data_IF_684650577264
#
_entry.id   IF_684650577264
#
_cell.length_a   1.000
_cell.length_b   1.000
_cell.length_c   1.000
_cell.angle_alpha   90.00
_cell.angle_beta   90.00
_cell.angle_gamma   90.00
#
_symmetry.space_group_name_H-M   'P 1'
#
loop_
_entity.id
_entity.type
_entity.pdbx_description
1 polymer ?
#
# COMPACT_ATOMS: atom_id res chain seq x y z
N UNK A 1 25.45 -80.22 -26.70
CA UNK A 1 24.29 -80.05 -25.98
C UNK A 1 24.04 -78.80 -25.26
N UNK A 2 22.70 -78.21 -25.17
CA UNK A 2 22.56 -76.82 -25.08
C UNK A 2 22.63 -76.36 -23.40
N UNK A 3 22.42 -75.25 -23.05
CA UNK A 3 21.92 -74.60 -21.79
C UNK A 3 22.57 -73.88 -20.70
N UNK A 4 22.82 -72.42 -20.89
CA UNK A 4 21.88 -71.49 -20.66
C UNK A 4 21.30 -71.42 -18.79
N UNK A 5 21.01 -71.03 -18.01
CA UNK A 5 20.64 -69.09 -17.58
C UNK A 5 21.67 -69.00 -16.46
N UNK A 6 22.12 -67.87 -16.23
CA UNK A 6 21.07 -66.83 -15.49
C UNK A 6 20.98 -66.57 -14.01
N UNK A 7 22.11 -65.77 -13.32
CA UNK A 7 21.86 -65.14 -12.30
C UNK A 7 20.77 -64.71 -12.19
N UNK A 8 19.72 -64.81 -10.79
CA UNK A 8 18.64 -64.52 -10.14
C UNK A 8 19.61 -63.91 -9.17
N UNK A 9 19.51 -63.18 -8.45
CA UNK A 9 18.23 -61.71 -8.28
C UNK A 9 18.72 -60.21 -7.62
N UNK A 10 18.40 -58.92 -7.59
CA UNK A 10 18.88 -57.91 -6.62
C UNK A 10 18.77 -56.80 -7.51
N UNK A 11 17.58 -56.11 -7.95
CA UNK A 11 17.55 -54.79 -8.50
C UNK A 11 16.35 -54.54 -8.14
N UNK A 12 15.28 -55.50 -7.53
CA UNK A 12 13.44 -55.32 -7.94
C UNK A 12 12.91 -54.21 -6.40
N UNK A 13 13.84 -53.70 -5.34
CA UNK A 13 12.67 -53.15 -4.30
C UNK A 13 13.14 -51.94 -3.49
N UNK A 14 14.50 -51.67 -4.59
CA UNK A 14 14.94 -50.31 -3.97
C UNK A 14 14.89 -49.02 -4.97
N UNK A 15 14.31 -49.51 -6.25
CA UNK A 15 14.21 -48.31 -7.46
C UNK A 15 12.34 -47.74 -7.47
N UNK A 16 11.86 -48.78 -6.33
CA UNK A 16 10.23 -48.00 -6.91
C UNK A 16 10.06 -46.59 -5.30
N UNK A 17 10.52 -46.58 -4.56
CA UNK A 17 10.70 -45.34 -3.37
C UNK A 17 11.39 -43.98 -4.00
N UNK A 18 12.10 -44.22 -5.07
CA UNK A 18 12.89 -42.55 -5.53
C UNK A 18 12.27 -41.69 -6.31
N UNK A 19 11.20 -42.32 -6.90
CA UNK A 19 10.44 -41.34 -8.04
C UNK A 19 8.67 -40.89 -7.54
N UNK A 20 8.19 -40.91 -6.27
CA UNK A 20 7.07 -40.77 -5.39
C UNK A 20 7.90 -39.18 -4.46
N UNK A 21 9.20 -39.45 -3.91
CA UNK A 21 9.97 -37.55 -3.49
C UNK A 21 10.07 -36.42 -4.42
N UNK A 22 10.20 -37.07 -6.06
CA UNK A 22 10.63 -36.38 -7.04
C UNK A 22 9.60 -34.97 -7.68
N UNK A 23 8.32 -35.62 -6.94
CA UNK A 23 7.22 -35.02 -7.64
C UNK A 23 6.39 -33.80 -6.60
N UNK A 24 6.60 -34.16 -5.76
CA UNK A 24 6.22 -33.68 -4.24
C UNK A 24 6.87 -32.28 -4.04
N UNK A 25 8.39 -32.31 -3.81
CA UNK A 25 9.26 -31.51 -3.80
C UNK A 25 8.77 -30.05 -5.28
N UNK A 26 8.40 -30.32 -6.13
CA UNK A 26 8.59 -29.67 -7.22
C UNK A 26 6.73 -28.40 -7.21
N UNK A 27 6.23 -29.09 -6.28
CA UNK A 27 4.38 -28.79 -5.90
C UNK A 27 5.62 -27.24 -5.15
N UNK A 28 5.76 -27.59 -3.87
CA UNK A 28 6.04 -26.91 -2.54
C UNK A 28 6.90 -25.72 -2.94
N UNK A 29 7.50 -25.78 -4.14
CA UNK A 29 8.12 -24.37 -4.10
C UNK A 29 7.54 -23.10 -4.74
N UNK A 30 6.49 -23.35 -5.72
CA UNK A 30 5.42 -22.46 -6.38
C UNK A 30 4.50 -22.24 -5.01
N UNK A 31 4.12 -22.26 -4.37
CA UNK A 31 3.39 -22.15 -3.37
C UNK A 31 4.08 -20.91 -2.51
N UNK A 32 5.42 -20.61 -2.12
CA UNK A 32 5.95 -20.62 -0.71
C UNK A 32 6.12 -18.61 -1.97
N UNK A 33 6.45 -18.98 -3.49
CA UNK A 33 5.96 -17.60 -4.08
C UNK A 33 4.68 -16.54 -4.35
N UNK A 34 3.79 -17.46 -3.90
CA UNK A 34 2.48 -16.40 -3.50
C UNK A 34 2.45 -15.73 -2.26
N UNK A 35 2.59 -16.26 -1.01
CA UNK A 35 2.91 -15.83 0.21
C UNK A 35 3.76 -14.88 0.50
N UNK A 36 4.26 -14.25 -0.51
CA UNK A 36 5.22 -12.62 -0.41
C UNK A 36 5.32 -11.59 -2.00
N UNK A 37 4.04 -11.39 -1.99
CA UNK A 37 3.49 -9.90 -2.30
C UNK A 37 2.86 -9.42 -1.03
N UNK A 38 4.48 -9.03 -0.56
CA UNK A 38 3.81 -7.68 0.21
C UNK A 38 4.05 -6.70 -1.03
N UNK A 39 3.06 -5.97 -0.54
CA UNK A 39 3.01 -4.32 -1.61
C UNK A 39 4.49 -3.84 -1.38
N UNK A 40 4.93 -3.62 -2.73
CA UNK A 40 5.86 -3.42 -2.31
C UNK A 40 6.34 -1.55 -2.88
N UNK A 41 5.19 -1.46 -3.34
CA UNK A 41 5.26 -0.11 -4.16
C UNK A 41 4.11 0.60 -2.93
N UNK A 42 4.59 2.26 -3.54
CA UNK A 42 3.54 2.77 -2.63
C UNK A 42 2.00 2.27 -3.19
N UNK A 43 1.48 2.81 -2.67
CA UNK A 43 -0.39 2.55 -2.56
C UNK A 43 -1.27 3.50 -1.91
N UNK A 44 -1.56 4.54 -2.46
CA UNK A 44 -2.53 5.61 -1.89
C UNK A 44 -4.46 4.73 -1.55
N UNK A 45 -4.46 4.39 -0.37
CA UNK A 45 -5.48 3.83 0.16
C UNK A 45 -7.15 4.74 0.19
N UNK A 46 -6.52 5.96 0.53
CA UNK A 46 -8.01 7.12 0.25
C UNK A 46 -7.80 8.21 1.20
N UNK A 47 -8.27 9.10 0.79
CA UNK A 47 -8.88 10.58 1.79
C UNK A 47 -9.89 10.07 2.54
N UNK A 48 -9.64 10.68 4.13
CA UNK A 48 -11.07 10.49 4.71
C UNK A 48 -11.20 11.85 5.22
N UNK A 49 -12.62 12.21 5.62
CA UNK A 49 -13.27 13.52 5.63
C UNK A 49 -12.82 14.49 4.36
N UNK A 50 -13.00 14.75 3.36
CA UNK A 50 -13.49 14.29 2.55
C UNK A 50 -14.27 16.30 2.59
N UNK A 51 -15.14 16.43 3.57
CA UNK A 51 -15.35 17.72 4.08
C UNK A 51 -15.73 17.79 5.67
N UNK A 52 -14.99 19.08 5.24
CA UNK A 52 -13.59 19.25 6.84
C UNK A 52 -14.30 20.77 7.91
N UNK A 53 -15.13 20.22 8.80
CA UNK A 53 -15.27 21.60 9.70
C UNK A 53 -14.57 22.29 11.10
N UNK A 54 -13.06 22.70 10.66
CA UNK A 54 -12.00 22.99 11.45
C UNK A 54 -12.74 24.15 12.32
N UNK A 55 -13.20 23.90 13.41
CA UNK A 55 -14.20 24.59 14.21
C UNK A 55 -13.37 23.83 15.58
N UNK A 56 -12.32 23.30 16.16
CA UNK A 56 -11.68 22.61 16.94
C UNK A 56 -12.65 22.03 18.28
N UNK A 57 -13.71 21.28 17.46
CA UNK A 57 -14.20 20.29 18.08
C UNK A 57 -14.10 18.43 18.40
N UNK A 58 -12.99 18.61 17.63
CA UNK A 58 -12.24 17.26 17.48
C UNK A 58 -12.89 16.22 16.61
N UNK A 59 -14.01 16.49 15.68
CA UNK A 59 -15.32 16.00 14.79
C UNK A 59 -14.85 16.40 13.41
N UNK A 60 -14.34 16.18 12.35
CA UNK A 60 -13.69 15.98 11.09
C UNK A 60 -13.07 17.52 10.95
N UNK A 61 -11.97 17.85 11.88
CA UNK A 61 -11.27 19.44 12.18
C UNK A 61 -9.89 19.17 10.80
N UNK A 62 -9.97 17.92 10.24
CA UNK A 62 -8.69 17.48 9.92
C UNK A 62 -9.15 16.30 8.70
N UNK A 63 -8.72 17.37 7.04
CA UNK A 63 -8.99 15.99 6.05
C UNK A 63 -7.47 14.78 6.17
N UNK A 64 -7.78 13.92 6.08
CA UNK A 64 -6.25 12.67 5.89
C UNK A 64 -6.37 11.66 4.68
N UNK A 65 -5.39 11.55 4.08
CA UNK A 65 -4.60 11.00 3.06
C UNK A 65 -3.67 10.35 3.17
N UNK A 66 -4.39 8.47 3.33
CA UNK A 66 -3.94 7.50 3.78
C UNK A 66 -3.22 6.67 2.44
N UNK A 67 -2.28 6.43 3.01
CA UNK A 67 -1.03 5.62 2.07
C UNK A 67 -0.24 4.52 2.41
N UNK A 68 0.28 3.46 2.10
CA UNK A 68 1.08 2.36 2.60
C UNK A 68 2.57 2.77 1.28
N UNK A 69 3.49 2.80 2.47
CA UNK A 69 4.70 3.72 1.96
C UNK A 69 5.89 2.45 2.29
N UNK A 70 5.56 1.41 1.80
CA UNK A 70 6.53 0.38 2.38
C UNK A 70 8.39 0.80 1.92
N UNK A 71 8.75 1.59 0.66
CA UNK A 71 9.94 2.29 0.36
C UNK A 71 10.44 3.15 1.09
N UNK A 72 9.63 3.44 2.33
CA UNK A 72 10.14 4.98 2.60
C UNK A 72 10.18 6.08 1.57
N UNK A 73 9.67 5.78 0.45
CA UNK A 73 9.79 6.68 -0.73
C UNK A 73 9.25 8.63 -0.17
N UNK A 74 9.98 8.91 -1.34
CA UNK A 74 9.40 10.39 -1.03
C UNK A 74 7.84 10.47 -1.23
N UNK A 75 7.02 11.08 -0.71
CA UNK A 75 5.88 12.01 -0.42
C UNK A 75 5.44 12.82 -0.65
N UNK A 76 5.11 13.66 -1.07
CA UNK A 76 4.62 15.56 -1.34
C UNK A 76 3.05 15.18 -1.28
N UNK A 77 2.66 16.86 -0.71
CA UNK A 77 1.59 16.68 -1.00
C UNK A 77 0.78 18.75 -0.83
N UNK A 78 0.33 18.80 -1.66
CA UNK A 78 -0.06 20.19 -1.80
C UNK A 78 -1.60 19.94 -2.07
N UNK A 79 -2.37 21.21 -1.55
CA UNK A 79 -3.33 22.15 -1.32
C UNK A 79 -3.72 22.99 -2.22
N UNK A 80 -4.81 23.21 -3.02
CA UNK A 80 -5.11 24.08 -4.06
C UNK A 80 -6.46 25.19 -3.92
N UNK A 81 -6.45 26.46 -4.31
CA UNK A 81 -7.72 27.09 -4.41
C UNK A 81 -8.30 26.44 -6.08
N UNK A 82 -9.45 27.01 -6.39
CA UNK A 82 -10.08 26.70 -7.22
C UNK A 82 -9.31 27.26 -8.65
N UNK A 83 -8.68 28.28 -8.24
CA UNK A 83 -7.87 29.43 -9.39
C UNK A 83 -6.33 28.72 -9.92
N UNK A 84 -6.09 27.36 -8.97
CA UNK A 84 -5.15 27.00 -8.77
C UNK A 84 -3.61 27.28 -8.14
N UNK A 85 -4.48 28.39 -6.86
CA UNK A 85 -3.17 28.97 -5.89
C UNK A 85 -2.77 28.09 -5.20
N UNK A 86 -1.43 28.27 -4.80
CA UNK A 86 -1.39 27.09 -3.24
C UNK A 86 -1.64 27.72 -2.17
N UNK A 87 -2.31 26.51 -1.52
CA UNK A 87 -3.09 27.48 -0.29
C UNK A 87 -2.24 26.59 0.98
N UNK A 88 -1.80 25.55 0.83
CA UNK A 88 -1.18 24.73 1.98
C UNK A 88 -0.15 23.68 1.57
N UNK A 89 1.23 23.21 2.10
CA UNK A 89 1.57 21.86 1.94
C UNK A 89 1.19 20.61 2.99
N UNK A 90 0.57 19.84 2.52
CA UNK A 90 -0.12 19.21 3.60
C UNK A 90 1.24 18.34 3.74
N UNK A 91 1.04 17.90 5.29
CA UNK A 91 2.08 17.44 6.62
C UNK A 91 1.93 16.14 6.52
N UNK A 92 3.12 15.58 6.86
CA UNK A 92 3.26 13.74 7.14
C UNK A 92 3.49 13.79 9.30
N UNK A 93 2.14 13.04 8.86
CA UNK A 93 2.38 12.54 10.47
C UNK A 93 2.67 11.29 10.75
N UNK A 94 3.58 10.97 11.06
CA UNK A 94 4.54 9.76 11.42
C UNK A 94 4.29 8.62 12.09
N UNK A 95 3.61 8.79 13.18
CA UNK A 95 3.58 7.83 14.06
C UNK A 95 1.95 7.38 14.43
N UNK A 96 0.69 8.33 14.43
CA UNK A 96 -0.31 7.57 14.59
C UNK A 96 -1.07 7.09 12.93
N UNK A 97 -0.94 6.17 12.87
CA UNK A 97 -1.86 5.38 12.16
C UNK A 97 -3.20 6.31 11.00
N UNK A 98 -3.61 5.61 10.31
CA UNK A 98 -4.66 6.40 9.19
C UNK A 98 -5.78 5.32 9.78
N UNK A 99 -6.60 5.78 10.44
CA UNK A 99 -8.31 5.35 10.51
C UNK A 99 -8.54 4.05 9.61
N UNK A 100 -8.10 4.40 8.30
CA UNK A 100 -8.02 2.86 7.54
C UNK A 100 -7.35 2.08 7.35
N UNK A 101 -6.45 1.95 8.38
CA UNK A 101 -4.84 1.02 8.60
C UNK A 101 -3.72 1.14 8.15
N UNK A 102 -3.64 2.23 7.43
CA UNK A 102 -2.38 2.33 7.46
C UNK A 102 -1.51 2.83 8.30
N UNK A 103 -0.04 2.50 7.93
CA UNK A 103 1.05 3.38 9.05
C UNK A 103 1.04 4.79 9.03
N UNK A 104 1.09 5.52 7.39
CA UNK A 104 1.61 6.85 7.04
C UNK A 104 0.22 7.45 6.48
N UNK A 105 -0.18 8.85 6.97
CA UNK A 105 -1.13 9.54 6.32
C UNK A 105 -0.61 10.95 5.99
N UNK A 106 -0.53 11.66 5.34
CA UNK A 106 -1.01 13.11 4.93
C UNK A 106 -1.76 14.03 5.47
N UNK A 107 -1.93 15.29 6.37
CA UNK A 107 -3.01 15.68 6.61
C UNK A 107 -3.04 17.54 6.33
N UNK A 108 -3.88 17.89 6.44
CA UNK A 108 -4.47 19.16 6.18
C UNK A 108 -5.56 19.55 7.50
N UNK A 109 -5.29 20.76 8.07
CA UNK A 109 -6.31 21.18 9.04
C UNK A 109 -6.93 22.51 8.80
N UNK A 110 -6.98 22.17 7.22
CA UNK A 110 -8.23 24.23 6.73
C UNK A 110 -7.75 25.34 6.88
N UNK A 111 -5.95 25.21 7.24
CA UNK A 111 -5.22 26.71 6.93
C UNK A 111 -4.79 26.73 5.98
N UNK A 112 -4.69 28.06 5.81
CA UNK A 112 -4.00 28.79 4.03
C UNK A 112 -2.83 29.32 5.47
N UNK A 113 -1.40 29.18 4.64
CA UNK A 113 -0.37 29.94 5.70
C UNK A 113 -0.63 30.19 7.08
N UNK A 114 -0.91 29.11 7.96
CA UNK A 114 -1.43 29.63 9.46
C UNK A 114 -3.01 29.92 10.20
N UNK A 115 -3.57 30.72 9.06
CA UNK A 115 -4.51 31.55 8.85
C UNK A 115 -6.09 30.16 8.70
N UNK A 116 -7.03 30.65 8.89
CA UNK A 116 -8.25 30.11 8.89
C UNK A 116 -8.34 29.94 6.78
N UNK A 117 -8.71 28.84 6.12
CA UNK A 117 -9.08 28.98 5.01
C UNK A 117 -10.40 29.03 4.78
N UNK A 118 -10.77 30.16 3.53
CA UNK A 118 -11.96 30.30 3.46
C UNK A 118 -12.82 29.21 3.20
N UNK A 119 -14.56 29.56 3.73
CA UNK A 119 -15.26 28.10 3.18
C UNK A 119 -15.05 27.78 1.68
N UNK A 120 -15.54 26.23 1.05
CA UNK A 120 -15.14 26.30 -0.55
C UNK A 120 -14.25 25.01 -0.48
N UNK A 121 -14.60 25.04 -1.74
CA UNK A 121 -13.80 23.63 -2.41
C UNK A 121 -12.04 24.29 -2.69
N UNK A 122 -11.68 22.97 -2.25
CA UNK A 122 -10.03 22.69 -2.55
C UNK A 122 -9.43 21.77 -3.31
N UNK A 123 -8.81 22.07 -3.88
CA UNK A 123 -7.90 20.88 -5.20
C UNK A 123 -6.80 20.33 -4.06
N UNK A 124 -6.61 19.11 -3.52
CA UNK A 124 -5.05 18.28 -3.16
C UNK A 124 -4.52 17.68 -4.45
N UNK A 125 -3.31 18.01 -4.06
CA UNK A 125 -2.27 16.95 -5.29
C UNK A 125 -1.44 16.42 -4.14
N UNK A 126 -1.52 15.07 -4.47
CA UNK A 126 -0.21 13.89 -3.49
C UNK A 126 0.68 13.22 -4.86
N UNK A 127 2.03 13.27 -4.73
CA UNK A 127 2.88 12.75 -5.39
C UNK A 127 4.15 11.82 -4.57
N UNK A 128 3.90 10.84 -5.18
CA UNK A 128 4.85 10.09 -4.59
C UNK A 128 5.21 8.38 -5.95
N UNK A 129 6.61 8.23 -5.69
CA UNK A 129 6.42 7.15 -6.66
C UNK A 129 6.39 7.54 -8.09
N UNK A 130 6.73 8.59 -8.84
CA UNK A 130 6.07 8.96 -10.12
C UNK A 130 4.61 9.22 -10.21
N UNK A 131 3.38 8.49 -9.62
CA UNK A 131 2.42 8.65 -9.46
C UNK A 131 2.03 10.47 -8.55
N UNK A 132 0.83 10.44 -9.83
CA UNK A 132 0.09 11.78 -9.02
C UNK A 132 -1.60 11.68 -8.46
N UNK A 133 -1.38 11.38 -7.78
CA UNK A 133 -3.31 11.59 -7.08
C UNK A 133 -3.78 12.94 -6.68
N UNK A 134 -4.85 12.95 -7.04
CA UNK A 134 -5.70 14.11 -6.68
C UNK A 134 -6.83 13.98 -6.45
N UNK A 135 -7.73 15.07 -6.26
CA UNK A 135 -9.27 14.93 -5.39
C UNK A 135 -9.48 16.55 -5.10
N UNK A 136 -10.79 16.22 -4.08
CA UNK A 136 -10.83 17.94 -3.51
C UNK A 136 -11.08 17.24 -1.86
N UNK A 137 -11.60 18.36 -1.37
CA UNK A 137 -11.62 19.03 0.23
C UNK A 137 -12.60 19.75 0.57
N UNK A 138 -13.60 19.79 1.15
CA UNK A 138 -14.13 21.08 1.10
C UNK A 138 -14.32 21.66 2.54
N UNK A 139 -14.10 22.75 2.76
CA UNK A 139 -14.05 23.13 4.06
C UNK A 139 -15.54 23.94 4.23
N UNK A 140 -16.36 23.67 5.70
CA UNK A 140 -17.24 24.39 6.02
C UNK A 140 -17.35 25.06 7.34
N UNK A 141 -17.61 26.16 7.26
CA UNK A 141 -17.55 27.11 7.95
C UNK A 141 -18.71 28.32 7.95
#
# INVERSE_FOLDING_TARGET
MNEITKGEGGLGRAAFWLLAAAIGVLAATLETGRLHAQNTAFTFLGALSNVITPNGDGLNDRAFFCFDNPRDSDVSGVVYDLRGARVARLLREGQAGCPLGSAEKLTWDGRADGHPAAGGIYLYQIQAEGQTITGTVMVVR
#
